data_IF_418597586705
#
_entry.id   IF_418597586705
#
_cell.length_a   1.000
_cell.length_b   1.000
_cell.length_c   1.000
_cell.angle_alpha   90.00
_cell.angle_beta   90.00
_cell.angle_gamma   90.00
#
_symmetry.space_group_name_H-M   'P 1'
#
loop_
_entity.id
_entity.type
_entity.pdbx_description
1 polymer ?
#
# COMPACT_ATOMS: atom_id res chain seq x y z
N UNK A 1 8.27 -7.13 23.01
CA UNK A 1 7.54 -6.51 22.13
C UNK A 1 7.85 -6.72 20.73
N UNK A 2 7.16 -7.87 20.18
CA UNK A 2 7.56 -8.43 18.77
C UNK A 2 6.87 -7.19 17.53
N UNK A 3 8.18 -6.89 16.82
CA UNK A 3 8.05 -5.84 15.70
C UNK A 3 7.40 -6.83 14.87
N UNK A 4 6.49 -6.77 14.01
CA UNK A 4 5.99 -7.83 12.85
C UNK A 4 6.40 -6.59 11.78
N UNK A 5 7.37 -7.36 11.16
CA UNK A 5 8.12 -6.62 9.95
C UNK A 5 7.32 -7.24 8.42
N UNK A 6 6.94 -6.37 7.84
CA UNK A 6 6.20 -6.74 6.78
C UNK A 6 7.06 -5.94 5.27
N UNK A 7 6.44 -6.85 4.25
CA UNK A 7 7.53 -5.91 2.75
C UNK A 7 6.26 -5.42 2.56
N UNK A 8 6.53 -4.06 1.84
CA UNK A 8 5.89 -3.38 0.78
C UNK A 8 6.71 -3.79 -0.61
N UNK A 9 6.25 -3.36 -1.36
CA UNK A 9 6.49 -3.42 -2.93
C UNK A 9 6.33 -1.84 -3.84
N UNK A 10 7.28 -1.20 -4.28
CA UNK A 10 6.39 -0.67 -5.31
C UNK A 10 6.47 -0.44 -6.49
N UNK A 11 6.23 -0.69 -7.80
CA UNK A 11 6.13 -0.06 -8.38
C UNK A 11 6.46 1.12 -9.18
N UNK A 12 6.63 1.06 -10.54
CA UNK A 12 6.73 1.97 -10.93
C UNK A 12 5.19 2.46 -12.01
N UNK A 13 4.89 3.71 -11.71
CA UNK A 13 3.93 4.14 -12.35
C UNK A 13 4.20 5.40 -13.05
N UNK A 14 3.03 5.94 -14.05
CA UNK A 14 3.70 7.03 -15.48
C UNK A 14 3.39 8.56 -14.09
N UNK A 15 3.06 8.40 -13.11
CA UNK A 15 3.13 9.70 -12.33
C UNK A 15 3.60 9.53 -10.87
N UNK A 16 2.69 8.49 -10.60
CA UNK A 16 3.00 8.24 -9.01
C UNK A 16 3.46 6.89 -9.06
N UNK A 17 4.26 6.31 -8.20
CA UNK A 17 4.61 4.76 -7.57
C UNK A 17 3.55 4.20 -7.13
N UNK A 18 2.83 2.98 -7.80
CA UNK A 18 2.04 2.27 -6.79
C UNK A 18 2.65 1.43 -5.50
N UNK A 19 2.11 1.58 -4.46
CA UNK A 19 2.20 0.88 -3.30
C UNK A 19 1.43 -0.76 -3.60
N UNK A 20 2.20 -2.09 -3.23
CA UNK A 20 1.45 -3.25 -3.01
C UNK A 20 1.81 -3.87 -1.76
N UNK A 21 1.19 -4.10 -1.05
CA UNK A 21 0.96 -4.47 0.00
C UNK A 21 -0.10 -6.17 0.11
N UNK A 22 0.57 -7.11 0.59
CA UNK A 22 -0.19 -8.29 0.55
C UNK A 22 -1.13 -8.79 -1.21
N UNK A 23 -1.11 -8.61 -1.89
CA UNK A 23 -0.94 -8.27 -3.23
C UNK A 23 -2.52 -7.40 -3.45
N UNK A 24 -3.09 -6.46 -3.17
CA UNK A 24 -3.49 -4.99 -2.85
C UNK A 24 -2.80 -3.95 -3.68
N UNK A 25 -2.76 -3.19 -4.61
CA UNK A 25 -2.57 -1.93 -5.20
C UNK A 25 -2.90 -1.54 -4.47
N UNK A 26 -2.75 -0.56 -4.21
CA UNK A 26 -2.78 1.37 -3.43
C UNK A 26 -2.12 2.35 -4.27
N UNK A 27 -3.39 3.43 -4.03
CA UNK A 27 -2.44 4.31 -5.22
C UNK A 27 -2.25 5.84 -4.31
N UNK A 28 -1.69 6.58 -3.87
CA UNK A 28 -1.33 8.22 -3.81
C UNK A 28 -3.26 8.43 -3.54
N UNK A 29 -3.18 9.12 -2.40
CA UNK A 29 -4.66 9.61 -2.55
C UNK A 29 -4.27 11.03 -1.96
N UNK A 30 -3.13 11.02 -0.97
CA UNK A 30 -2.71 12.64 -0.63
C UNK A 30 -1.16 12.44 0.32
N UNK A 31 -0.21 13.35 -0.13
CA UNK A 31 0.97 13.33 0.55
C UNK A 31 1.05 14.68 1.25
N UNK A 32 2.01 14.49 1.99
CA UNK A 32 2.00 15.57 2.81
C UNK A 32 3.64 15.69 3.81
N UNK A 33 4.68 16.37 3.61
CA UNK A 33 5.75 16.09 4.58
C UNK A 33 6.27 15.20 5.19
N UNK A 34 5.21 14.98 6.09
CA UNK A 34 5.76 13.68 6.97
C UNK A 34 4.68 12.18 6.43
N UNK A 35 3.74 12.15 5.92
CA UNK A 35 3.11 10.71 5.65
C UNK A 35 2.44 10.89 4.62
N UNK A 36 2.17 9.84 3.48
CA UNK A 36 1.46 9.58 2.12
C UNK A 36 0.46 9.07 2.69
N UNK A 37 -0.80 8.96 2.34
CA UNK A 37 -2.28 8.58 2.68
C UNK A 37 -2.02 7.54 1.02
N UNK A 38 -2.67 6.88 1.16
CA UNK A 38 -2.98 5.92 0.24
C UNK A 38 -4.04 4.72 0.36
N UNK A 39 -4.90 4.64 -0.63
CA UNK A 39 -6.17 3.82 -0.91
C UNK A 39 -6.65 2.71 -1.96
N UNK A 40 -6.83 1.69 -1.80
CA UNK A 40 -7.02 0.72 -2.57
C UNK A 40 -7.17 1.46 -4.43
N UNK A 41 -7.00 0.75 -5.17
CA UNK A 41 -7.04 0.95 -6.44
C UNK A 41 -8.37 0.54 -6.93
N UNK A 42 -9.00 0.00 -6.54
CA UNK A 42 -10.58 -0.90 -6.51
C UNK A 42 -11.49 0.58 -6.06
N UNK A 43 -11.23 1.01 -5.23
CA UNK A 43 -11.95 3.04 -4.31
C UNK A 43 -12.63 3.40 -5.63
N UNK A 44 -12.11 3.46 -6.85
CA UNK A 44 -13.30 4.40 -7.48
C UNK A 44 -14.43 3.07 -8.42
N UNK A 45 -13.87 2.27 -8.41
CA UNK A 45 -14.33 1.00 -9.38
C UNK A 45 -15.96 0.45 -8.77
N UNK A 46 -15.06 0.08 -7.14
CA UNK A 46 -16.30 -0.61 -6.26
C UNK A 46 -16.27 -0.43 -4.91
N UNK A 47 -15.89 1.16 -4.71
CA UNK A 47 -15.85 1.71 -3.48
C UNK A 47 -14.98 1.41 -2.21
N UNK A 48 -14.28 0.69 -2.59
CA UNK A 48 -13.38 -0.10 -1.42
C UNK A 48 -12.85 0.38 -0.58
N UNK A 49 -12.70 0.10 0.61
CA UNK A 49 -12.49 1.37 1.72
C UNK A 49 -10.73 1.06 2.46
N UNK A 50 -10.44 0.16 1.87
CA UNK A 50 -9.17 -0.25 2.11
C UNK A 50 -8.45 0.95 1.88
N UNK A 51 -7.17 1.26 3.40
CA UNK A 51 -6.59 2.54 3.22
C UNK A 51 -5.48 2.38 4.37
N UNK A 52 -4.24 2.91 4.13
CA UNK A 52 -3.10 3.22 4.73
C UNK A 52 -2.33 4.20 4.54
N UNK A 53 -1.56 4.43 5.12
CA UNK A 53 -0.73 5.10 5.40
C UNK A 53 1.43 4.70 5.68
N UNK A 54 1.85 5.54 5.40
CA UNK A 54 3.50 5.25 5.66
C UNK A 54 3.93 6.42 6.01
N UNK A 55 5.09 6.58 6.83
CA UNK A 55 5.44 7.51 7.45
C UNK A 55 6.74 6.82 7.79
N UNK A 56 7.94 7.51 7.09
CA UNK A 56 9.39 6.83 7.03
C UNK A 56 9.64 5.55 7.00
N UNK A 57 9.90 4.32 7.45
CA UNK A 57 9.76 3.24 7.36
C UNK A 57 8.62 2.34 8.02
N UNK A 58 7.91 3.20 8.11
CA UNK A 58 6.66 2.90 9.06
C UNK A 58 5.03 3.07 8.18
N UNK A 59 4.40 1.64 8.40
CA UNK A 59 3.02 1.80 8.11
C UNK A 59 1.96 1.43 9.00
N UNK A 60 0.81 2.11 8.83
CA UNK A 60 -0.67 2.19 9.37
C UNK A 60 -1.42 1.77 8.16
N UNK A 61 -2.18 0.88 8.60
CA UNK A 61 -3.36 0.32 8.00
C UNK A 61 -4.88 1.27 8.57
N UNK A 62 -5.23 2.27 8.04
CA UNK A 62 -6.48 2.90 8.68
C UNK A 62 -7.66 2.11 8.54
N UNK A 63 -7.80 1.37 7.73
CA UNK A 63 -9.06 0.29 7.04
C UNK A 63 -8.09 -1.01 6.33
N UNK A 64 -8.16 -1.86 7.28
CA UNK A 64 -7.98 -3.45 6.30
C UNK A 64 -8.18 -3.83 5.17
N UNK A 65 -9.88 -3.95 5.51
CA UNK A 65 -10.74 -4.33 4.91
C UNK A 65 -11.28 -4.14 3.58
N UNK A 66 -11.17 -5.48 2.48
CA UNK A 66 -11.21 -5.05 1.08
C UNK A 66 -12.57 -6.06 0.84
N UNK A 67 -13.51 -5.47 -0.16
CA UNK A 67 -14.41 -5.80 -0.70
C UNK A 67 -14.25 -6.37 -1.86
N UNK A 68 -12.92 -7.15 -1.96
CA UNK A 68 -12.63 -8.06 -3.67
C UNK A 68 -11.56 -8.60 -3.39
N UNK A 69 -11.32 -9.29 -4.68
CA UNK A 69 -10.03 -10.09 -4.39
C UNK A 69 -8.67 -9.83 -4.46
N UNK A 70 -7.44 -9.71 -4.53
CA UNK A 70 -6.22 -9.49 -4.74
C UNK A 70 -6.57 -8.78 -6.15
N UNK A 71 -5.69 -7.44 -6.59
CA UNK A 71 -5.26 -6.70 -7.63
C UNK A 71 -4.30 -7.36 -8.50
N UNK A 72 -2.70 -7.52 -7.93
CA UNK A 72 -1.69 -7.67 -8.12
C UNK A 72 -1.74 -8.88 -8.64
N UNK A 73 -1.75 -9.00 -10.18
CA UNK A 73 -1.58 -10.13 -10.71
C UNK A 73 -0.08 -10.34 -11.39
N UNK A 74 0.83 -10.73 -10.52
CA UNK A 74 2.84 -10.57 -11.05
C UNK A 74 3.32 -11.04 -10.53
N UNK A 75 4.89 -11.18 -10.47
CA UNK A 75 5.75 -11.56 -9.85
C UNK A 75 6.33 -10.40 -8.94
N UNK A 76 6.72 -10.39 -7.51
CA UNK A 76 7.40 -9.28 -7.19
C UNK A 76 8.71 -9.05 -7.24
N UNK A 77 9.61 -9.91 -7.43
CA UNK A 77 11.14 -9.83 -7.80
C UNK A 77 11.32 -8.73 -8.88
N UNK A 78 10.55 -8.27 -9.35
CA UNK A 78 11.06 -6.45 -10.35
C UNK A 78 10.84 -5.77 -9.51
N UNK A 79 10.22 -5.55 -8.14
CA UNK A 79 9.55 -4.34 -7.41
C UNK A 79 10.74 -4.06 -6.33
N UNK A 80 10.63 -2.34 -6.36
CA UNK A 80 11.40 -2.33 -4.93
C UNK A 80 10.70 -2.67 -3.88
N UNK A 81 11.66 -3.49 -3.02
CA UNK A 81 10.93 -3.52 -2.09
C UNK A 81 11.58 -2.61 -0.56
N UNK A 82 10.54 -2.63 0.34
CA UNK A 82 11.52 -1.92 1.65
C UNK A 82 10.64 -2.71 2.61
N UNK A 83 11.04 -2.72 3.85
CA UNK A 83 11.42 -3.42 5.28
C UNK A 83 10.25 -2.46 5.94
N UNK A 84 8.56 -2.87 6.26
CA UNK A 84 8.21 -1.73 7.17
C UNK A 84 7.75 -2.43 8.42
N UNK A 85 7.81 -1.53 9.40
CA UNK A 85 7.54 -1.80 10.92
C UNK A 85 5.60 -1.44 10.54
N UNK A 86 5.02 -2.75 11.19
CA UNK A 86 3.49 -2.35 11.49
C UNK A 86 3.06 -1.40 12.87
N UNK A 87 2.38 -0.62 12.68
CA UNK A 87 1.72 0.50 13.95
C UNK A 87 0.63 -0.12 13.94
#
# INVERSE_FOLDING_TARGET
MNRILEIVYFSKASKHPVLMLRNFEYRIERTTPTKTRWSCKMKEKIRCKSRLVTTGSTIYISNFEHNHTETFVGTSEKLHSQDVKFL
#
